data_IF_651413340220
#
_entry.id   IF_651413340220
#
_cell.length_a   1.000
_cell.length_b   1.000
_cell.length_c   1.000
_cell.angle_alpha   90.00
_cell.angle_beta   90.00
_cell.angle_gamma   90.00
#
_symmetry.space_group_name_H-M   'P 1'
#
loop_
_entity.id
_entity.type
_entity.pdbx_description
1 polymer ?
#
# COMPACT_ATOMS: atom_id res chain seq x y z
N UNK A 1 -31.98 -1.76 -16.84
CA UNK A 1 -31.14 -1.74 -17.99
C UNK A 1 -30.01 -0.76 -17.16
N UNK A 2 -30.70 0.23 -16.65
CA UNK A 2 -29.43 1.52 -15.93
C UNK A 2 -28.70 0.63 -14.97
N UNK A 3 -29.00 -0.52 -13.93
CA UNK A 3 -28.28 -0.81 -13.25
C UNK A 3 -26.86 -1.83 -13.85
N UNK A 4 -27.37 -2.29 -15.38
CA UNK A 4 -26.55 -3.07 -15.98
C UNK A 4 -25.69 -2.19 -16.89
N UNK A 5 -26.04 -0.61 -16.97
CA UNK A 5 -25.22 0.11 -17.66
C UNK A 5 -24.37 1.09 -16.98
N UNK A 6 -24.74 0.90 -15.79
CA UNK A 6 -23.54 1.38 -14.75
C UNK A 6 -22.62 0.50 -14.27
N UNK A 7 -22.63 -0.27 -15.04
CA UNK A 7 -20.81 -1.84 -14.86
C UNK A 7 -19.70 -0.93 -14.76
N UNK A 8 -19.58 -0.65 -15.72
CA UNK A 8 -18.05 0.16 -16.16
C UNK A 8 -17.74 1.19 -15.42
N UNK A 9 -18.99 1.49 -14.81
CA UNK A 9 -18.38 2.74 -13.60
C UNK A 9 -18.24 2.15 -12.51
N UNK A 10 -18.98 1.42 -11.85
CA UNK A 10 -18.65 0.90 -10.83
C UNK A 10 -17.64 0.00 -10.61
N UNK A 11 -17.19 -0.66 -11.71
CA UNK A 11 -15.79 -1.32 -11.98
C UNK A 11 -14.73 -0.65 -12.01
N UNK A 12 -14.70 0.66 -12.19
CA UNK A 12 -13.41 1.11 -11.99
C UNK A 12 -13.83 2.24 -10.82
N UNK A 13 -14.82 2.38 -10.07
CA UNK A 13 -14.75 2.88 -8.77
C UNK A 13 -14.09 2.52 -7.77
N UNK A 14 -13.32 3.04 -7.00
CA UNK A 14 -12.82 3.04 -5.38
C UNK A 14 -13.84 2.67 -5.03
N UNK A 15 -15.10 2.29 -4.94
CA UNK A 15 -16.05 1.57 -4.04
C UNK A 15 -15.94 0.03 -4.26
N UNK A 16 -15.48 -0.60 -5.15
CA UNK A 16 -15.14 -1.88 -5.56
C UNK A 16 -13.84 -2.33 -5.88
N UNK A 17 -13.02 -1.63 -6.44
CA UNK A 17 -11.84 -1.68 -6.45
C UNK A 17 -10.99 -2.44 -4.82
N UNK A 18 -11.13 -1.33 -4.09
CA UNK A 18 -11.06 -1.72 -2.99
C UNK A 18 -11.75 -2.87 -1.55
N UNK A 19 -12.27 -3.22 -2.76
CA UNK A 19 -13.33 -4.51 -1.34
C UNK A 19 -12.68 -5.90 -1.19
N UNK A 20 -13.33 -6.51 -0.64
CA UNK A 20 -13.12 -7.95 -0.62
C UNK A 20 -13.41 -8.64 -2.03
N UNK A 21 -12.37 -9.51 -2.38
CA UNK A 21 -12.44 -10.43 -3.29
C UNK A 21 -14.14 -11.17 -3.35
N UNK A 22 -14.78 -11.55 -2.38
CA UNK A 22 -16.36 -11.73 -1.94
C UNK A 22 -17.25 -11.09 -2.37
N UNK A 23 -17.19 -9.65 -1.74
CA UNK A 23 -18.09 -8.58 -2.28
C UNK A 23 -17.83 -8.11 -3.95
N UNK A 24 -16.71 -8.77 -4.17
CA UNK A 24 -16.43 -8.18 -5.65
C UNK A 24 -17.14 -9.06 -6.69
N UNK A 25 -16.64 -10.14 -5.90
CA UNK A 25 -17.48 -11.57 -7.04
C UNK A 25 -18.81 -11.72 -6.97
N UNK A 26 -19.58 -10.75 -5.61
CA UNK A 26 -21.18 -10.66 -5.63
C UNK A 26 -21.96 -9.49 -6.32
N UNK A 27 -21.10 -9.01 -6.39
CA UNK A 27 -21.71 -7.71 -7.38
C UNK A 27 -21.18 -8.50 -8.77
N UNK A 28 -20.02 -8.85 -9.31
CA UNK A 28 -20.04 -9.42 -10.48
C UNK A 28 -21.26 -10.18 -10.56
N UNK A 29 -21.38 -11.25 -9.82
CA UNK A 29 -22.43 -12.54 -10.27
C UNK A 29 -24.12 -11.93 -10.53
N UNK A 30 -24.20 -10.34 -9.72
CA UNK A 30 -25.24 -10.19 -9.80
C UNK A 30 -25.78 -9.44 -10.71
N UNK A 31 -24.38 -8.83 -11.85
CA UNK A 31 -24.39 -8.76 -12.76
C UNK A 31 -24.87 -9.32 -14.12
N UNK A 32 -23.71 -10.71 -13.58
CA UNK A 32 -23.96 -11.33 -14.51
C UNK A 32 -25.30 -12.08 -14.88
N UNK A 33 -26.46 -12.10 -13.70
CA UNK A 33 -27.34 -12.89 -13.95
C UNK A 33 -28.18 -11.92 -14.39
N UNK A 34 -27.84 -10.97 -14.08
CA UNK A 34 -29.36 -9.90 -14.91
C UNK A 34 -28.79 -9.47 -16.52
N UNK A 35 -27.50 -9.67 -16.51
CA UNK A 35 -27.25 -10.13 -18.27
C UNK A 35 -28.17 -10.65 -18.73
N UNK A 36 -28.06 -12.30 -18.56
CA UNK A 36 -28.63 -13.34 -19.07
C UNK A 36 -30.28 -13.02 -18.59
N UNK A 37 -30.84 -12.19 -17.75
CA UNK A 37 -32.40 -12.09 -18.68
C UNK A 37 -32.66 -11.39 -19.19
N UNK A 38 -31.34 -10.06 -19.15
CA UNK A 38 -31.71 -8.94 -20.59
C UNK A 38 -31.92 -9.68 -21.80
N UNK A 39 -30.56 -10.64 -22.02
CA UNK A 39 -31.05 -11.21 -23.11
C UNK A 39 -31.85 -12.29 -23.69
N UNK A 40 -32.25 -12.76 -22.67
CA UNK A 40 -33.65 -13.56 -23.00
C UNK A 40 -34.84 -12.98 -23.06
N UNK A 41 -35.10 -11.13 -22.79
CA UNK A 41 -35.78 -10.70 -23.06
C UNK A 41 -36.50 -10.33 -24.19
N UNK A 42 -36.38 -11.50 -25.40
CA UNK A 42 -36.75 -11.48 -26.37
C UNK A 42 -37.74 -12.66 -26.32
N UNK A 43 -38.04 -13.20 -24.70
CA UNK A 43 -38.91 -14.39 -25.13
C UNK A 43 -40.08 -13.59 -24.00
N UNK A 44 -41.04 -13.86 -24.28
CA UNK A 44 -42.09 -13.01 -23.14
C UNK A 44 -42.53 -13.85 -21.90
N UNK A 45 -41.74 -15.01 -21.62
CA UNK A 45 -41.64 -15.65 -20.09
C UNK A 45 -41.66 -14.96 -19.11
N UNK A 46 -40.27 -13.77 -19.18
CA UNK A 46 -40.12 -13.02 -17.95
C UNK A 46 -41.25 -12.65 -17.18
N UNK A 47 -41.59 -12.92 -16.04
CA UNK A 47 -42.39 -12.59 -15.18
C UNK A 47 -41.75 -11.60 -14.21
N UNK A 48 -42.14 -10.29 -14.06
CA UNK A 48 -41.94 -9.18 -12.90
C UNK A 48 -41.00 -9.59 -11.69
N UNK A 49 -41.27 -11.20 -10.90
CA UNK A 49 -40.85 -11.44 -9.97
C UNK A 49 -39.43 -11.41 -10.15
N UNK A 50 -39.37 -12.42 -11.16
CA UNK A 50 -37.97 -12.53 -11.76
C UNK A 50 -36.54 -11.71 -12.01
N UNK A 51 -37.89 -10.38 -12.57
CA UNK A 51 -36.68 -9.06 -13.21
C UNK A 51 -36.45 -8.17 -11.47
N UNK A 52 -37.50 -8.25 -10.98
CA UNK A 52 -37.55 -7.25 -9.29
C UNK A 52 -36.64 -7.89 -8.70
N UNK A 53 -36.27 -9.64 -8.51
CA UNK A 53 -35.48 -10.28 -7.97
C UNK A 53 -34.14 -9.41 -7.95
N UNK A 54 -33.65 -9.48 -9.49
CA UNK A 54 -32.44 -9.58 -9.70
C UNK A 54 -32.49 -8.13 -9.74
N UNK A 55 -32.72 -7.02 -9.54
CA UNK A 55 -32.59 -5.76 -9.02
C UNK A 55 -32.19 -5.67 -8.14
N UNK A 56 -33.05 -6.04 -6.85
CA UNK A 56 -32.88 -6.43 -5.92
C UNK A 56 -31.48 -7.05 -5.32
N UNK A 57 -31.30 -8.04 -6.36
CA UNK A 57 -29.82 -9.03 -6.03
C UNK A 57 -28.42 -7.19 -6.08
N UNK A 58 -28.69 -6.81 -7.20
CA UNK A 58 -28.05 -6.29 -7.92
C UNK A 58 -27.57 -4.48 -6.40
N UNK A 59 -28.78 -4.48 -5.78
CA UNK A 59 -28.87 -2.90 -5.06
C UNK A 59 -28.14 -3.81 -4.05
N UNK A 60 -28.83 -4.78 -3.46
CA UNK A 60 -27.43 -5.60 -1.97
C UNK A 60 -26.74 -5.86 -2.36
N UNK A 61 -25.84 -6.01 -3.14
CA UNK A 61 -24.58 -5.93 -3.35
C UNK A 61 -23.85 -5.04 -3.60
N UNK A 62 -24.60 -3.95 -4.16
CA UNK A 62 -24.05 -2.27 -4.37
C UNK A 62 -23.79 -1.61 -2.76
N UNK A 63 -25.21 -2.12 -2.09
CA UNK A 63 -25.19 -1.74 -0.68
C UNK A 63 -24.37 -2.18 0.41
N UNK A 64 -23.98 -3.32 -0.15
CA UNK A 64 -22.76 -4.01 0.41
C UNK A 64 -21.56 -3.84 0.72
N UNK A 65 -20.97 -3.25 -0.13
CA UNK A 65 -19.78 -2.74 -0.96
C UNK A 65 -19.49 -1.16 -0.22
N UNK A 66 -18.12 -1.25 0.25
CA UNK A 66 -17.39 -0.37 1.62
C UNK A 66 -16.01 0.07 1.28
N UNK A 67 -15.19 -0.50 -0.42
CA UNK A 67 -13.88 -1.12 -0.12
C UNK A 67 -13.15 0.81 -0.16
N UNK A 68 -13.91 2.28 -0.27
CA UNK A 68 -13.52 3.29 0.26
C UNK A 68 -13.53 3.59 1.47
N UNK A 69 -14.42 2.91 2.82
CA UNK A 69 -13.70 3.02 4.26
C UNK A 69 -12.73 2.06 4.32
N UNK A 70 -12.35 0.99 3.27
CA UNK A 70 -11.46 -0.48 3.38
C UNK A 70 -9.95 0.47 3.00
N UNK A 71 -10.19 1.34 2.40
CA UNK A 71 -8.98 1.62 1.79
C UNK A 71 -8.46 3.34 2.59
N UNK A 72 -9.21 3.90 2.92
CA UNK A 72 -9.30 4.68 4.17
C UNK A 72 -8.75 3.99 5.33
N UNK A 73 -9.06 3.26 5.92
CA UNK A 73 -8.41 2.60 7.01
C UNK A 73 -6.92 1.40 6.65
N UNK A 74 -6.78 1.16 5.66
CA UNK A 74 -5.51 0.83 5.27
C UNK A 74 -4.86 1.88 5.13
N UNK A 75 -4.62 3.04 5.06
CA UNK A 75 -3.78 4.58 4.87
C UNK A 75 -3.68 4.62 6.44
N UNK A 76 -4.85 4.79 7.12
CA UNK A 76 -4.72 4.99 8.59
C UNK A 76 -3.51 3.88 9.42
N UNK A 77 -4.10 2.60 8.53
CA UNK A 77 -3.51 1.71 9.36
C UNK A 77 -1.55 1.63 9.26
N UNK A 78 -1.43 1.94 8.08
CA UNK A 78 -0.13 2.14 7.34
C UNK A 78 0.54 3.27 7.93
N UNK A 79 -0.32 4.76 8.04
CA UNK A 79 0.83 5.86 8.68
C UNK A 79 1.04 5.59 9.59
N UNK A 80 0.43 5.01 10.75
CA UNK A 80 0.60 4.51 12.15
C UNK A 80 1.71 3.59 11.98
N UNK A 81 1.86 2.60 11.70
CA UNK A 81 3.11 1.50 11.49
C UNK A 81 3.82 2.07 10.96
N UNK A 82 3.90 3.10 9.76
CA UNK A 82 5.55 4.19 9.57
C UNK A 82 6.10 4.57 10.63
N UNK A 83 5.10 5.71 11.30
CA UNK A 83 4.99 6.51 12.69
C UNK A 83 5.90 5.84 13.50
N UNK A 84 5.47 4.39 13.57
CA UNK A 84 6.35 3.46 14.43
C UNK A 84 7.72 2.99 14.22
N UNK A 85 8.47 2.93 12.89
CA UNK A 85 9.01 2.48 12.71
C UNK A 85 10.60 3.55 12.70
N UNK A 86 11.49 2.53 13.75
CA UNK A 86 12.76 3.43 14.91
C UNK A 86 13.68 3.80 13.53
N UNK A 87 14.45 3.19 12.81
CA UNK A 87 14.74 3.40 11.90
C UNK A 87 15.20 4.36 11.25
N UNK A 88 13.46 5.12 10.66
CA UNK A 88 13.88 5.84 9.76
C UNK A 88 13.59 7.50 10.61
N UNK A 89 14.53 8.28 9.42
CA UNK A 89 13.96 9.26 10.14
C UNK A 89 12.83 10.73 9.98
N UNK A 90 12.72 11.74 10.39
CA UNK A 90 11.07 12.32 10.50
C UNK A 90 10.78 12.60 9.01
N UNK A 91 12.18 12.96 8.27
CA UNK A 91 12.11 13.40 6.56
C UNK A 91 11.68 12.57 5.33
N UNK A 92 11.62 10.95 6.09
CA UNK A 92 11.50 9.48 5.25
C UNK A 92 10.39 9.18 6.23
N UNK A 93 9.98 9.22 7.10
CA UNK A 93 8.41 9.46 8.09
C UNK A 93 7.52 9.94 6.34
N UNK A 94 7.61 11.16 6.80
CA UNK A 94 6.77 12.27 5.76
C UNK A 94 6.68 11.60 4.47
N UNK A 95 7.68 11.37 4.02
CA UNK A 95 7.77 10.87 2.34
C UNK A 95 6.77 9.80 2.09
N UNK A 96 7.59 8.96 3.03
CA UNK A 96 6.57 7.52 3.12
C UNK A 96 5.07 7.60 3.28
N UNK A 97 4.44 8.67 4.30
CA UNK A 97 3.00 9.16 4.75
C UNK A 97 2.67 9.68 3.68
N UNK A 98 3.10 10.37 2.50
CA UNK A 98 2.78 11.24 1.68
C UNK A 98 2.33 10.30 0.87
N UNK A 99 3.60 9.15 0.25
CA UNK A 99 2.71 8.24 -0.46
C UNK A 99 1.79 7.23 -0.26
N UNK A 100 2.01 6.89 1.61
CA UNK A 100 0.40 6.30 1.28
C UNK A 100 -0.61 6.85 1.11
N UNK A 101 -1.16 8.71 1.89
CA UNK A 101 -1.76 9.01 1.15
C UNK A 101 -1.93 9.14 0.04
N UNK A 102 -1.39 9.34 -1.43
CA UNK A 102 -1.24 9.46 -2.76
C UNK A 102 -1.93 8.09 -2.90
N UNK A 103 -2.04 7.16 -2.49
CA UNK A 103 -2.28 5.50 -2.71
C UNK A 103 -3.79 5.44 -2.85
N UNK A 104 -4.18 5.10 -4.52
CA UNK A 104 -6.10 4.67 -4.57
C UNK A 104 -6.16 3.15 -4.11
N UNK A 105 -4.92 2.46 -4.08
CA UNK A 105 -5.37 0.97 -3.81
C UNK A 105 -5.31 0.38 -2.24
N UNK A 106 -5.64 -0.17 -2.05
CA UNK A 106 -5.24 -1.03 -0.59
C UNK A 106 -3.97 -2.13 -1.32
N UNK A 107 -3.49 -2.71 -2.74
CA UNK A 107 -2.34 -2.72 -2.92
C UNK A 107 -1.23 -2.03 -3.04
N UNK A 108 -1.38 -0.70 -3.51
CA UNK A 108 -0.70 0.08 -3.34
C UNK A 108 0.11 0.91 -1.65
N UNK A 109 -1.26 0.89 -0.91
CA UNK A 109 -1.07 0.95 0.37
C UNK A 109 -0.14 0.02 1.29
N UNK A 110 0.07 -1.27 0.64
CA UNK A 110 0.41 -2.32 0.92
C UNK A 110 1.85 -2.69 0.44
N UNK A 111 1.97 -1.76 -0.62
CA UNK A 111 3.29 -1.53 -1.38
C UNK A 111 4.26 -0.91 -0.30
N UNK A 112 3.60 0.30 -0.18
CA UNK A 112 4.29 1.65 0.39
C UNK A 112 4.84 1.13 1.63
N UNK A 113 3.80 0.66 2.53
CA UNK A 113 4.47 -0.07 4.01
C UNK A 113 5.18 -1.14 3.90
N UNK A 114 5.32 -2.12 2.94
CA UNK A 114 6.03 -2.66 2.56
C UNK A 114 7.36 -2.35 2.37
N UNK A 115 7.96 -1.61 1.45
CA UNK A 115 9.24 -0.65 1.02
C UNK A 115 9.80 -0.22 2.25
N UNK A 116 9.01 0.86 3.00
CA UNK A 116 9.14 1.37 4.19
C UNK A 116 9.27 0.33 5.46
N UNK A 117 9.15 -0.68 5.45
CA UNK A 117 9.76 -1.59 6.14
C UNK A 117 10.79 -2.10 6.04
N UNK A 118 11.28 -2.27 4.89
CA UNK A 118 12.60 -2.37 4.19
C UNK A 118 13.53 -1.42 4.23
N UNK A 119 13.10 -0.20 4.15
CA UNK A 119 13.54 0.95 4.35
C UNK A 119 14.33 1.02 5.71
N UNK A 120 13.80 0.83 6.71
CA UNK A 120 13.72 0.76 8.06
C UNK A 120 14.66 -0.14 8.75
N UNK A 121 14.99 -1.21 7.87
CA UNK A 121 15.59 -2.36 8.47
C UNK A 121 16.96 -1.94 7.75
N UNK A 122 17.22 -1.24 6.48
CA UNK A 122 18.32 -1.09 5.77
C UNK A 122 19.00 0.33 6.79
N UNK A 123 17.98 1.06 7.49
CA UNK A 123 18.55 2.20 7.90
C UNK A 123 19.42 1.91 9.65
N UNK A 124 18.58 0.66 10.02
CA UNK A 124 18.96 0.32 11.12
C UNK A 124 20.22 -0.44 11.31
N UNK A 125 20.32 -0.81 10.43
CA UNK A 125 21.95 -1.49 9.69
C UNK A 125 22.93 -0.72 9.80
N UNK A 126 22.57 0.39 9.17
CA UNK A 126 23.62 1.45 8.87
C UNK A 126 23.63 2.18 10.18
N UNK A 127 23.04 2.21 11.27
CA UNK A 127 22.91 3.01 12.34
C UNK A 127 24.13 2.05 13.52
N UNK A 128 23.69 0.58 13.32
CA UNK A 128 24.75 -0.17 14.16
C UNK A 128 26.29 -0.19 12.96
N UNK A 129 26.40 0.01 12.04
CA UNK A 129 27.29 0.18 11.34
C UNK A 129 28.60 1.61 11.90
N UNK A 130 27.74 2.63 12.06
CA UNK A 130 27.94 3.75 12.45
C UNK A 130 28.42 3.86 13.85
N UNK A 131 27.42 3.14 14.48
CA UNK A 131 27.52 3.36 15.99
C UNK A 131 28.30 2.68 16.25
N UNK A 132 28.83 1.21 15.80
CA UNK A 132 30.35 0.53 15.84
C UNK A 132 31.53 1.10 15.44
N UNK A 133 31.63 2.19 15.04
CA UNK A 133 32.91 2.96 14.93
C UNK A 133 33.99 3.20 15.73
N UNK A 134 33.97 3.38 16.86
CA UNK A 134 34.66 3.17 18.15
C UNK A 134 35.47 2.01 18.63
N UNK A 135 34.73 0.63 18.22
CA UNK A 135 35.21 -0.59 18.39
C UNK A 135 36.01 -0.52 17.32
N UNK A 136 35.45 -0.40 16.19
CA UNK A 136 36.42 -0.86 14.78
C UNK A 136 37.83 -0.23 14.70
N UNK A 137 37.66 1.46 15.50
CA UNK A 137 39.08 2.18 15.31
C UNK A 137 39.83 1.61 16.63
N UNK A 138 39.67 0.67 17.83
CA UNK A 138 40.35 0.02 18.45
C UNK A 138 40.93 -1.28 18.15
N UNK A 139 40.70 -1.75 17.07
CA UNK A 139 40.75 -3.34 16.52
C UNK A 139 42.38 -2.83 15.97
N UNK A 140 43.20 -4.05 16.15
CA UNK A 140 44.51 -4.19 15.36
C UNK A 140 44.60 -4.18 14.09
N UNK A 141 43.19 -4.55 13.45
CA UNK A 141 43.12 -4.08 11.46
C UNK A 141 43.06 -2.75 12.09
N UNK A 142 42.14 -2.28 12.37
CA UNK A 142 42.31 -0.89 11.57
C UNK A 142 43.50 0.45 12.18
N UNK A 143 44.42 -0.30 13.35
CA UNK A 143 45.07 0.66 14.09
C UNK A 143 46.69 0.65 13.22
N UNK A 144 46.82 -0.64 12.44
CA UNK A 144 47.95 -0.91 11.87
C UNK A 144 47.61 -1.15 10.16
N UNK A 145 46.85 -0.72 9.74
CA UNK A 145 46.43 -0.31 8.43
C UNK A 145 46.95 0.80 7.76
N UNK A 146 46.99 0.35 6.79
CA UNK A 146 47.95 1.89 5.86
C UNK A 146 46.63 2.83 5.90
N UNK A 147 46.95 4.30 6.17
CA UNK A 147 46.43 5.86 5.67
C UNK A 147 44.88 5.87 5.20
N UNK A 148 45.64 5.20 3.75
CA UNK A 148 44.38 5.74 2.76
C UNK A 148 43.05 4.28 3.11
N UNK A 149 43.24 3.25 3.52
CA UNK A 149 42.33 2.64 3.60
C UNK A 149 41.58 2.91 5.70
N UNK A 150 42.63 3.43 5.86
CA UNK A 150 41.64 4.42 7.30
C UNK A 150 40.52 5.60 6.83
N UNK A 151 41.25 6.32 6.22
CA UNK A 151 40.56 7.57 5.58
C UNK A 151 39.02 7.04 4.58
N UNK A 152 39.28 5.65 3.75
CA UNK A 152 38.04 4.95 3.14
C UNK A 152 37.26 4.76 3.86
N UNK A 153 37.83 4.37 5.14
CA UNK A 153 36.59 3.76 6.33
C UNK A 153 36.15 4.72 6.87
N UNK A 154 36.48 6.22 7.59
CA UNK A 154 36.35 7.13 7.94
C UNK A 154 35.16 7.43 7.17
N UNK A 155 35.95 8.08 5.66
CA UNK A 155 34.83 8.84 5.07
C UNK A 155 33.60 8.09 5.01
N UNK A 156 33.65 6.94 4.41
CA UNK A 156 32.30 5.85 4.53
C UNK A 156 30.95 5.93 5.37
N UNK A 157 31.48 5.83 7.11
CA UNK A 157 31.18 6.00 8.17
C UNK A 157 30.95 7.54 8.42
N UNK A 158 31.21 8.96 7.51
CA UNK A 158 30.88 10.14 7.81
C UNK A 158 29.94 10.76 6.64
N UNK A 159 29.80 9.61 5.54
CA UNK A 159 28.80 9.82 4.60
C UNK A 159 27.51 8.50 5.52
N UNK A 160 27.66 7.54 5.33
CA UNK A 160 27.19 6.76 6.49
C UNK A 160 25.98 8.02 7.44
N UNK A 161 26.60 8.40 8.25
CA UNK A 161 26.44 9.34 9.19
C UNK A 161 25.01 10.31 8.88
N UNK A 162 25.60 11.03 7.70
CA UNK A 162 24.57 11.74 7.67
C UNK A 162 23.12 11.77 7.28
N UNK A 163 23.39 10.61 6.56
CA UNK A 163 22.08 10.43 5.98
C UNK A 163 20.96 9.45 7.37
N UNK A 164 21.80 8.75 8.37
CA UNK A 164 20.77 8.83 9.73
C UNK A 164 20.67 10.02 10.28
N UNK A 165 20.85 10.98 10.43
CA UNK A 165 21.00 12.24 11.08
C UNK A 165 19.79 13.30 10.76
N UNK A 166 19.50 12.55 9.01
CA UNK A 166 18.80 13.39 8.04
C UNK A 166 19.09 14.42 7.63
N UNK A 167 20.59 14.94 6.91
CA UNK A 167 21.50 15.81 6.49
C UNK A 167 21.62 15.28 5.26
N UNK A 168 21.21 14.28 4.79
CA UNK A 168 21.05 14.02 3.57
C UNK A 168 19.56 14.03 3.03
N UNK A 169 19.38 14.70 1.87
CA UNK A 169 17.53 14.39 1.25
C UNK A 169 17.65 13.21 0.86
N UNK A 170 16.04 12.83 1.47
CA UNK A 170 15.55 11.91 1.55
C UNK A 170 15.11 11.10 0.02
N UNK A 171 16.10 10.40 -0.74
CA UNK A 171 15.75 10.14 -2.17
C UNK A 171 14.35 9.02 -2.66
#
# INVERSE_FOLDING_TARGET
NNLINGKNQMINSSKLINEDANQQQAYSNAIASAEVLKNKSQNPELDKVTIEQAINNINSAINNLNGEAKLTKAKEDAVASINNLSGLTNEQKTKENQAVNGSQTRDQVANVLRDSKALDQSMQTLRDLVNNQNVIHSTSNYFNEDSTQKNTYDNAIDNGSTYITGQHNPE
#
